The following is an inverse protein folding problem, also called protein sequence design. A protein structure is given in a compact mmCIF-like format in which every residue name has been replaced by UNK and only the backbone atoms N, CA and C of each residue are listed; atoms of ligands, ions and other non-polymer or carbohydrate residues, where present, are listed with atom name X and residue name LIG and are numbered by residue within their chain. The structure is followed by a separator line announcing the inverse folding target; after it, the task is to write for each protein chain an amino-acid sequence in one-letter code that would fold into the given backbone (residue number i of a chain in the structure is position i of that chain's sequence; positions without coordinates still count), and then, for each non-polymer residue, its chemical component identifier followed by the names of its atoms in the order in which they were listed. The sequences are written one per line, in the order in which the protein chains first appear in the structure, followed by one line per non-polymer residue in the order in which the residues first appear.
data_IF_800869082688
#
_entry.id   IF_800869082688
#
_cell.length_a   1.000
_cell.length_b   1.000
_cell.length_c   1.000
_cell.angle_alpha   90.00
_cell.angle_beta   90.00
_cell.angle_gamma   90.00
#
_symmetry.space_group_name_H-M   'P 1'
#
loop_
_entity.id
_entity.type
_entity.pdbx_description
1 polymer ?
#
# COMPACT_ATOMS: atom_id res chain seq x y z
N UNK A 1 -3.76 33.64 -6.08
CA UNK A 1 -2.38 32.23 -6.49
C UNK A 1 -2.37 31.33 -7.58
N UNK A 2 -1.55 31.20 -8.31
CA UNK A 2 -2.03 30.38 -9.60
C UNK A 2 -1.48 28.21 -8.44
N UNK A 3 -2.62 28.00 -8.70
CA UNK A 3 -2.35 26.39 -8.17
C UNK A 3 -1.59 26.12 -9.47
N UNK A 4 -0.73 24.80 -9.10
CA UNK A 4 -0.28 23.90 -10.14
C UNK A 4 -1.01 22.37 -9.54
N UNK A 5 -1.04 21.56 -10.52
CA UNK A 5 -1.09 20.25 -10.32
C UNK A 5 -0.06 19.75 -9.63
N UNK A 6 -0.74 18.79 -8.98
CA UNK A 6 0.61 17.80 -7.93
C UNK A 6 0.30 16.43 -8.44
N UNK A 7 1.86 15.89 -8.57
CA UNK A 7 2.82 14.77 -9.23
C UNK A 7 1.00 13.63 -8.92
N UNK A 8 0.59 13.26 -8.14
CA UNK A 8 -0.51 12.31 -8.10
C UNK A 8 -1.89 12.63 -8.93
N UNK A 9 -1.80 13.73 -9.41
CA UNK A 9 -3.00 14.21 -9.95
C UNK A 9 -2.76 13.88 -11.62
N UNK A 10 -1.52 13.77 -11.91
CA UNK A 10 -0.56 13.70 -13.43
C UNK A 10 -1.13 12.94 -14.17
N UNK A 11 -1.23 11.73 -13.06
CA UNK A 11 -1.17 10.21 -13.67
C UNK A 11 -2.65 9.68 -14.14
N UNK A 12 -2.80 9.16 -15.39
CA UNK A 12 -3.92 8.53 -16.10
C UNK A 12 -4.49 7.59 -15.29
N UNK A 13 -5.52 8.21 -14.60
CA UNK A 13 -6.24 6.78 -13.66
C UNK A 13 -6.84 5.78 -14.34
N UNK A 14 -7.67 6.44 -15.58
CA UNK A 14 -8.46 5.43 -16.32
C UNK A 14 -7.88 3.88 -16.63
N UNK A 15 -6.33 4.28 -17.09
CA UNK A 15 -5.24 3.53 -17.70
C UNK A 15 -4.45 2.72 -16.29
N UNK A 16 -4.83 3.42 -15.38
CA UNK A 16 -3.84 2.69 -14.15
C UNK A 16 -4.93 1.39 -13.82
N UNK A 17 -3.52 0.19 -13.43
CA UNK A 17 -3.96 -1.03 -13.21
C UNK A 17 -3.74 -1.22 -11.90
N UNK A 18 -4.16 -2.13 -11.08
CA UNK A 18 -3.39 -2.65 -9.75
C UNK A 18 -2.07 -3.25 -10.14
N UNK A 19 -1.36 -2.90 -8.84
CA UNK A 19 0.29 -3.01 -9.64
C UNK A 19 1.06 -2.54 -7.98
N UNK A 20 2.33 -2.40 -8.49
CA UNK A 20 3.32 -1.83 -7.47
C UNK A 20 4.04 -0.84 -8.08
N UNK A 21 3.95 0.41 -7.84
CA UNK A 21 4.66 1.55 -8.77
C UNK A 21 5.54 2.79 -7.79
N UNK A 22 6.44 3.10 -8.19
CA UNK A 22 7.47 4.29 -8.07
C UNK A 22 6.15 5.27 -8.15
N UNK A 23 5.82 6.29 -7.37
CA UNK A 23 4.77 7.26 -6.91
C UNK A 23 5.85 8.76 -7.29
N UNK A 24 6.80 8.54 -6.32
CA UNK A 24 7.99 9.73 -6.68
C UNK A 24 8.85 9.69 -5.69
N UNK A 25 10.06 10.25 -5.94
CA UNK A 25 11.53 10.41 -4.74
C UNK A 25 12.22 11.41 -4.45
N UNK A 26 11.44 11.68 -2.99
CA UNK A 26 12.35 12.92 -2.18
C UNK A 26 13.55 12.66 -2.27
N UNK A 27 14.38 13.87 -2.32
CA UNK A 27 15.59 14.54 -1.40
C UNK A 27 15.36 14.96 -0.46
N UNK A 28 16.38 14.44 1.00
CA UNK A 28 15.52 15.47 2.18
C UNK A 28 17.29 15.46 2.64
N UNK A 29 17.75 16.37 2.21
CA UNK A 29 19.07 16.82 2.39
C UNK A 29 20.00 15.76 1.55
N UNK A 30 21.45 14.62 2.00
CA UNK A 30 21.63 13.71 1.27
C UNK A 30 20.97 12.60 1.06
N UNK A 31 20.13 12.67 1.22
CA UNK A 31 18.89 11.14 2.02
C UNK A 31 17.88 11.03 0.83
N UNK A 32 17.34 9.94 0.35
CA UNK A 32 16.34 9.78 -0.48
C UNK A 32 15.09 9.15 -0.27
N UNK A 33 13.98 9.66 -0.08
CA UNK A 33 12.85 8.73 -0.22
C UNK A 33 11.88 8.67 -0.84
N UNK A 34 11.68 6.91 -0.90
CA UNK A 34 11.08 6.37 -2.05
C UNK A 34 9.08 6.53 -1.70
N UNK A 35 8.53 6.90 -2.59
CA UNK A 35 7.21 6.92 -2.33
C UNK A 35 6.42 5.23 -3.33
N UNK A 36 6.56 4.50 -2.65
CA UNK A 36 5.36 3.30 -3.57
C UNK A 36 3.85 3.72 -3.94
N UNK A 37 3.51 3.37 -4.59
CA UNK A 37 1.88 3.55 -5.06
C UNK A 37 1.41 1.96 -4.83
N UNK A 38 0.73 1.53 -3.98
CA UNK A 38 0.21 0.25 -3.66
C UNK A 38 -1.00 -0.32 -4.16
N UNK A 39 -1.19 -0.07 -5.85
CA UNK A 39 -2.40 0.20 -6.14
C UNK A 39 -2.94 -1.53 -6.27
N UNK A 40 -4.35 -1.67 -5.43
CA UNK A 40 -4.98 -2.95 -5.29
C UNK A 40 -6.18 -3.26 -5.88
N UNK A 41 -7.07 -1.87 -6.42
CA UNK A 41 -8.04 -1.88 -7.17
C UNK A 41 -8.09 -1.27 -8.80
N UNK A 42 -8.21 -1.67 -9.74
CA UNK A 42 -9.00 -0.15 -11.09
C UNK A 42 -9.91 0.61 -10.70
N UNK A 43 -8.74 1.90 -10.83
CA UNK A 43 -9.41 3.59 -10.34
C UNK A 43 -10.51 3.21 -11.31
N UNK A 44 -11.90 3.50 -11.05
CA UNK A 44 -12.78 3.90 -11.50
C UNK A 44 -13.42 2.81 -12.51
N UNK A 45 -13.36 1.59 -12.18
CA UNK A 45 -13.41 0.61 -13.34
C UNK A 45 -14.10 -0.96 -12.56
N UNK A 46 -13.56 -0.65 -10.89
CA UNK A 46 -14.33 -1.41 -10.18
C UNK A 46 -14.59 -0.87 -8.61
N UNK A 47 -15.40 -1.54 -7.52
CA UNK A 47 -16.16 -0.80 -6.08
C UNK A 47 -14.44 -0.77 -5.75
N UNK A 48 -14.45 0.58 -4.84
CA UNK A 48 -13.22 0.52 -3.86
C UNK A 48 -13.55 0.00 -2.61
N UNK A 49 -12.23 -0.18 -1.65
CA UNK A 49 -12.67 -1.50 -0.91
C UNK A 49 -13.52 -0.22 -0.11
N UNK A 50 -13.89 -0.84 1.52
CA UNK A 50 -14.85 -0.48 2.63
C UNK A 50 -13.22 0.28 3.47
N UNK A 51 -13.99 1.15 4.34
CA UNK A 51 -13.14 1.89 5.36
C UNK A 51 -12.24 0.72 6.60
N UNK A 52 -13.47 -0.30 6.78
CA UNK A 52 -13.12 -1.13 7.64
C UNK A 52 -11.86 -2.29 7.08
N UNK A 53 -11.67 -2.92 6.15
CA UNK A 53 -10.76 -3.51 5.50
C UNK A 53 -9.80 -2.61 5.27
N UNK A 54 -10.06 -1.78 5.04
CA UNK A 54 -8.33 -0.76 4.61
C UNK A 54 -7.82 -0.30 5.86
N UNK A 55 -8.77 -0.56 7.18
CA UNK A 55 -8.30 0.31 8.60
C UNK A 55 -7.61 -1.13 8.71
N UNK A 56 -8.12 -1.86 8.64
CA UNK A 56 -7.52 -3.58 9.27
C UNK A 56 -6.40 -3.77 8.22
N UNK A 57 -5.96 -3.62 6.99
CA UNK A 57 -4.95 -3.79 6.11
C UNK A 57 -3.80 -3.04 6.73
N UNK A 58 -4.11 -1.77 6.86
CA UNK A 58 -2.94 -0.44 7.59
C UNK A 58 -2.53 -0.85 8.75
N UNK A 59 -3.41 -1.65 10.02
CA UNK A 59 -2.81 -2.03 11.08
C UNK A 59 -1.67 -3.08 11.01
N UNK A 60 -2.19 -4.30 9.89
CA UNK A 60 -1.87 -5.40 9.51
C UNK A 60 -0.10 -4.88 8.98
N UNK A 61 -0.72 -4.04 7.98
CA UNK A 61 0.90 -3.91 6.97
C UNK A 61 1.87 -2.95 7.76
N UNK A 62 1.57 -2.33 8.35
CA UNK A 62 1.97 -1.19 9.66
C UNK A 62 3.24 -2.00 10.36
N UNK A 63 2.71 -2.82 11.12
CA UNK A 63 2.81 -3.87 11.92
C UNK A 63 4.19 -4.48 11.47
N UNK A 64 3.86 -5.41 10.30
CA UNK A 64 4.63 -6.42 9.71
C UNK A 64 5.86 -5.49 9.05
N UNK A 65 5.66 -4.33 8.42
CA UNK A 65 6.63 -3.67 7.87
C UNK A 65 7.42 -3.28 9.18
N UNK A 66 7.14 -2.73 10.43
CA UNK A 66 7.98 -2.12 11.35
C UNK A 66 8.35 -3.45 12.24
N UNK A 67 8.05 -4.86 11.65
CA UNK A 67 9.39 -6.04 12.57
C UNK A 67 9.69 -6.56 11.65
N UNK A 68 9.58 -6.24 10.33
CA UNK A 68 10.79 -7.15 9.49
C UNK A 68 11.89 -6.81 9.69
N UNK A 69 13.03 -7.74 9.45
CA UNK A 69 14.15 -7.76 10.06
C UNK A 69 15.15 -6.59 9.07
N UNK A 70 14.69 -6.47 7.88
CA UNK A 70 15.42 -5.31 6.88
C UNK A 70 14.78 -4.16 6.88
N UNK A 71 13.60 -4.28 7.44
CA UNK A 71 12.76 -2.77 6.49
C UNK A 71 12.49 -1.79 7.87
N UNK A 72 12.35 -2.87 9.09
CA UNK A 72 11.63 -1.84 10.46
C UNK A 72 12.35 -0.60 10.44
N UNK A 73 13.65 -0.64 10.14
CA UNK A 73 14.16 1.04 10.44
C UNK A 73 14.42 1.73 8.92
N UNK A 74 13.95 0.91 7.68
CA UNK A 74 13.73 2.22 6.86
C UNK A 74 12.23 2.38 6.19
N UNK A 75 10.94 1.98 6.51
CA UNK A 75 9.79 2.17 6.93
C UNK A 75 9.57 3.45 7.59
N UNK A 76 9.07 4.12 6.96
CA UNK A 76 8.80 5.98 7.34
C UNK A 76 7.27 5.69 7.37
N UNK A 77 6.22 5.22 6.34
CA UNK A 77 4.96 5.43 6.67
C UNK A 77 4.41 4.24 5.73
N UNK A 78 3.37 4.23 6.10
CA UNK A 78 2.25 3.05 5.09
C UNK A 78 0.96 3.21 5.39
N UNK A 79 0.27 3.74 4.43
CA UNK A 79 -1.08 3.96 5.22
C UNK A 79 -2.11 4.41 3.53
N UNK A 80 -3.41 4.45 3.81
CA UNK A 80 -4.51 4.46 2.53
C UNK A 80 -4.29 5.56 1.56
N UNK A 81 -4.84 5.57 0.67
CA UNK A 81 -4.94 6.42 -0.35
C UNK A 81 -6.87 7.02 0.69
N UNK A 82 -7.20 8.31 -0.23
CA UNK A 82 -8.15 8.99 0.11
C UNK A 82 -9.08 8.41 -0.45
N UNK A 83 -8.93 7.76 -1.60
CA UNK A 83 -9.82 7.47 -2.55
C UNK A 83 -9.98 5.52 -2.42
N UNK A 84 -9.38 5.12 -1.27
CA UNK A 84 -9.66 3.49 -1.38
C UNK A 84 -9.34 2.64 -2.52
N UNK A 85 -8.58 2.94 -3.18
CA UNK A 85 -8.17 2.40 -4.45
C UNK A 85 -6.22 1.46 -4.07
N UNK A 86 -5.80 1.79 -3.03
CA UNK A 86 -4.88 1.38 -2.52
C UNK A 86 -3.99 2.22 -1.25
N UNK A 87 -2.75 1.77 -1.04
CA UNK A 87 -1.79 2.33 -0.29
C UNK A 87 -0.19 3.16 -0.88
N UNK A 88 0.13 4.06 0.37
CA UNK A 88 1.11 4.19 0.05
C UNK A 88 2.02 3.61 1.25
N UNK A 89 3.69 3.58 0.91
CA UNK A 89 4.42 3.18 1.28
C UNK A 89 5.65 3.78 1.29
N UNK A 90 5.81 4.53 2.48
CA UNK A 90 7.45 5.19 2.08
C UNK A 90 8.30 4.71 2.59
N UNK A 91 9.37 4.27 1.99
CA UNK A 91 10.61 3.76 2.64
C UNK A 91 11.94 4.95 2.45
N UNK A 92 12.80 4.95 3.18
CA UNK A 92 14.32 5.58 3.33
C UNK A 92 15.18 5.00 2.38
N UNK A 93 15.72 5.34 1.22
CA UNK A 93 16.19 4.74 0.27
C UNK A 93 15.72 5.50 -1.06
N UNK A 94 16.52 4.45 -2.25
CA UNK A 94 16.38 4.94 -3.14
C UNK A 94 16.08 3.35 -3.90
N UNK A 95 14.73 3.25 -4.56
CA UNK A 95 14.36 2.33 -4.88
C UNK A 95 13.58 1.82 -6.05
N UNK A 96 13.43 0.87 -6.94
CA UNK A 96 12.65 0.92 -7.91
C UNK A 96 11.41 0.05 -7.71
N UNK A 97 10.28 -0.33 -8.60
CA UNK A 97 9.11 -0.58 -7.90
C UNK A 97 9.27 -2.64 -8.20
N UNK A 98 10.33 -2.81 -8.68
CA UNK A 98 10.63 -4.57 -8.51
C UNK A 98 11.12 -4.55 -7.45
N UNK A 99 12.23 -3.63 -6.40
CA UNK A 99 12.71 -4.00 -5.61
C UNK A 99 12.06 -4.35 -4.43
N UNK A 100 10.77 -3.70 -4.44
CA UNK A 100 9.90 -4.48 -3.20
C UNK A 100 8.72 -5.24 -3.23
N UNK A 101 8.58 -5.60 -4.52
CA UNK A 101 7.60 -7.01 -4.93
C UNK A 101 7.84 -7.89 -3.97
N UNK A 102 9.04 -8.61 -3.67
CA UNK A 102 9.15 -9.60 -2.75
C UNK A 102 8.37 -8.60 -1.04
N UNK A 103 8.80 -8.03 -0.75
CA UNK A 103 8.42 -7.28 0.04
C UNK A 103 6.85 -7.39 0.40
N UNK A 104 6.32 -6.79 -0.30
CA UNK A 104 4.80 -6.70 -0.97
C UNK A 104 4.24 -8.37 -1.18
N UNK A 105 4.53 -8.99 -1.62
CA UNK A 105 4.63 -10.25 -1.53
C UNK A 105 4.42 -11.10 -0.35
N UNK A 106 5.62 -10.90 0.91
CA UNK A 106 5.71 -10.85 2.10
C UNK A 106 4.26 -10.67 2.61
N UNK A 107 4.10 -9.49 2.89
CA UNK A 107 3.26 -8.45 3.25
C UNK A 107 1.91 -9.03 3.53
N UNK A 108 1.67 -9.08 1.95
CA UNK A 108 0.41 -9.39 1.89
C UNK A 108 -0.48 -11.33 1.96
N UNK A 109 0.70 -12.19 2.11
CA UNK A 109 0.76 -13.30 2.37
C UNK A 109 0.61 -13.29 4.15
N UNK A 110 1.11 -12.73 4.47
CA UNK A 110 0.59 -12.31 6.55
C UNK A 110 -0.69 -11.94 6.49
N UNK A 111 -0.93 -10.56 6.15
CA UNK A 111 -2.66 -9.92 5.95
C UNK A 111 -3.54 -11.33 5.58
N UNK A 112 -2.96 -11.89 4.40
CA UNK A 112 -3.93 -12.95 3.99
C UNK A 112 -4.16 -13.97 5.13
N UNK A 113 -3.25 -14.61 5.51
CA UNK A 113 -3.11 -15.40 6.58
C UNK A 113 -2.89 -15.40 7.89
N UNK A 114 -3.12 -14.13 8.40
CA UNK A 114 -3.90 -13.57 9.55
C UNK A 114 -5.02 -13.82 10.23
N UNK A 115 -4.56 -14.15 11.61
CA UNK A 115 -5.88 -15.00 12.20
C UNK A 115 -5.48 -14.30 14.10
N UNK A 116 -6.72 -13.89 14.20
CA UNK A 116 -6.83 -13.27 15.77
C UNK A 116 -6.82 -12.03 15.90
N UNK A 117 -6.63 -10.88 16.99
CA UNK A 117 -6.95 -10.00 17.08
C UNK A 117 -6.36 -9.06 16.74
N UNK A 118 -6.41 -7.97 15.83
CA UNK A 118 -5.94 -7.18 14.84
C UNK A 118 -5.10 -6.33 15.68
N UNK A 119 -3.55 -6.74 15.79
CA UNK A 119 -2.68 -5.44 16.38
C UNK A 119 -3.19 -4.08 16.28
N UNK A 120 -3.31 -3.41 17.64
CA UNK A 120 -3.67 -2.16 18.07
C UNK A 120 -5.16 -1.98 17.81
N UNK A 121 -5.88 -2.75 17.70
CA UNK A 121 -7.50 -2.51 18.09
C UNK A 121 -7.99 -2.60 18.76
N UNK A 122 -7.37 -1.61 19.30
CA UNK A 122 -8.29 -1.31 20.99
C UNK A 122 -8.69 0.46 21.29
N UNK A 123 -9.22 0.67 22.46
CA UNK A 123 -9.62 1.88 22.20
C UNK A 123 -8.82 2.69 22.79
N UNK A 124 -7.41 2.35 23.73
CA UNK A 124 -6.47 2.94 23.67
C UNK A 124 -5.71 3.30 22.89
N UNK A 125 -5.33 2.24 21.76
CA UNK A 125 -3.97 2.35 20.85
C UNK A 125 -5.13 3.15 19.61
N UNK A 126 -6.07 2.81 19.47
CA UNK A 126 -6.66 3.27 17.94
C UNK A 126 -8.05 4.36 18.29
N UNK A 127 -8.09 5.14 17.51
CA UNK A 127 -8.93 6.35 17.71
C UNK A 127 -10.53 6.05 17.15
N UNK A 128 -10.16 4.65 16.13
CA UNK A 128 -11.42 4.37 15.68
C UNK A 128 -11.40 2.52 15.57
N UNK A 129 -11.13 1.69 16.90
CA UNK A 129 -10.82 0.83 17.07
C UNK A 129 -12.08 -0.15 16.60
N UNK A 130 -13.34 0.03 16.46
CA UNK A 130 -14.59 -1.10 15.98
C UNK A 130 -14.22 -0.77 14.57
N UNK A 131 -13.99 -0.02 13.64
CA UNK A 131 -13.72 0.05 12.12
C UNK A 131 -13.00 -0.86 11.79
N UNK A 132 -12.81 -2.20 12.10
CA UNK A 132 -12.16 -3.54 11.42
C UNK A 132 -12.77 -4.23 10.84
N UNK A 133 -12.20 -5.25 9.94
CA UNK A 133 -12.83 -6.20 8.91
C UNK A 133 -12.16 -7.41 8.83
N UNK A 134 -11.14 -8.04 9.55
CA UNK A 134 -10.08 -8.89 9.26
C UNK A 134 -10.40 -9.90 8.35
N UNK A 135 -11.91 -10.27 7.96
CA UNK A 135 -12.08 -11.60 7.37
C UNK A 135 -12.03 -10.74 5.92
N UNK A 136 -12.50 -9.30 5.50
CA UNK A 136 -12.57 -8.69 4.12
C UNK A 136 -11.05 -8.29 3.92
N UNK A 137 -9.96 -8.15 5.00
CA UNK A 137 -8.88 -7.61 4.40
C UNK A 137 -8.12 -8.97 4.28
N UNK A 138 -8.26 -10.39 4.86
CA UNK A 138 -7.31 -11.32 4.78
C UNK A 138 -8.47 -11.63 3.00
N UNK A 139 -9.22 -11.33 2.36
CA UNK A 139 -9.68 -11.76 1.09
C UNK A 139 -9.16 -11.17 -0.11
N UNK A 140 -8.77 -9.69 0.97
CA UNK A 140 -8.08 -8.62 -0.49
C UNK A 140 -7.17 -8.32 -0.44
N UNK A 141 -6.36 -9.19 0.54
CA UNK A 141 -5.04 -9.02 0.39
C UNK A 141 -4.74 -10.81 -0.93
N UNK A 142 -5.75 -11.50 -0.17
CA UNK A 142 -5.68 -12.74 -1.44
C UNK A 142 -5.94 -12.83 -2.73
N UNK A 143 -6.51 -11.59 -3.14
CA UNK A 143 -7.03 -10.98 -4.59
C UNK A 143 -5.60 -10.63 -5.07
N UNK A 144 -4.98 -9.20 -4.30
CA UNK A 144 -4.14 -8.54 -4.76
C UNK A 144 -3.08 -9.26 -4.84
N UNK A 145 -2.61 -10.67 -3.96
CA UNK A 145 -1.98 -11.42 -4.59
C UNK A 145 -2.13 -12.43 -6.07
N UNK A 146 -3.14 -12.83 -6.03
CA UNK A 146 -3.46 -13.92 -6.48
C UNK A 146 -3.63 -12.72 -8.07
N UNK A 147 -4.27 -12.04 -8.28
CA UNK A 147 -4.31 -11.21 -9.60
C UNK A 147 -3.17 -10.27 -10.02
N UNK A 148 -2.30 -10.19 -8.84
CA UNK A 148 -1.38 -8.97 -9.38
C UNK A 148 -0.11 -9.46 -8.92
N UNK A 149 0.14 -9.23 -7.73
CA UNK A 149 1.47 -9.70 -7.36
C UNK A 149 2.27 -10.72 -7.65
N UNK A 150 1.29 -12.11 -7.57
CA UNK A 150 2.04 -13.70 -8.35
C UNK A 150 2.50 -13.63 -9.84
N UNK A 151 1.97 -12.46 -10.28
CA UNK A 151 2.38 -12.17 -11.94
C UNK A 151 2.55 -11.32 -12.72
N UNK A 152 3.02 -10.26 -11.61
CA UNK A 152 3.32 -8.78 -11.60
C UNK A 152 4.61 -9.09 -12.75
N UNK A 153 3.97 -7.91 -14.26
CA UNK A 153 5.04 -7.94 -14.97
C UNK A 153 5.34 -6.39 -15.29
N UNK A 154 5.96 -5.98 -16.39
CA UNK A 154 6.53 -4.26 -16.31
C UNK A 154 5.23 -3.29 -16.66
N UNK A 155 3.73 -3.86 -17.01
CA UNK A 155 3.22 -2.75 -17.13
C UNK A 155 2.59 -3.07 -15.60
N UNK A 156 2.50 -3.33 -14.76
CA UNK A 156 2.09 -3.57 -13.22
C UNK A 156 3.07 -2.49 -12.42
N UNK A 157 4.38 -2.15 -12.90
CA UNK A 157 5.22 -1.77 -12.18
C UNK A 157 6.02 -0.45 -12.85
N UNK A 158 5.53 0.13 -14.06
CA UNK A 158 5.53 1.32 -14.45
C UNK A 158 4.24 1.87 -14.35
N UNK A 159 3.77 3.41 -14.56
CA UNK A 159 2.31 4.38 -14.45
C UNK A 159 2.67 3.87 -15.78
N UNK A 160 0.72 3.96 -16.34
CA UNK A 160 0.48 4.41 -17.93
C UNK A 160 1.08 5.89 -18.52
N UNK A 161 1.56 5.84 -19.48
CA UNK A 161 1.54 6.66 -20.33
C UNK A 161 0.23 7.79 -20.78
#
# INVERSE_FOLDING_TARGET
MKMEKIASFTIDHIKLQPGVYVSRKDTVGSEVITTFDLRMTSPNDEPVMNTAEVHTIEHLGATFLRNHPLYKDKTIYFGPMGCRTGFYLLLAGDYESKDIVGLMIEMFEFIRDFKGDVPGASPKDCGNYLDMNLGMANYLANRYLENTLYHIDEKHLVYPE
#
